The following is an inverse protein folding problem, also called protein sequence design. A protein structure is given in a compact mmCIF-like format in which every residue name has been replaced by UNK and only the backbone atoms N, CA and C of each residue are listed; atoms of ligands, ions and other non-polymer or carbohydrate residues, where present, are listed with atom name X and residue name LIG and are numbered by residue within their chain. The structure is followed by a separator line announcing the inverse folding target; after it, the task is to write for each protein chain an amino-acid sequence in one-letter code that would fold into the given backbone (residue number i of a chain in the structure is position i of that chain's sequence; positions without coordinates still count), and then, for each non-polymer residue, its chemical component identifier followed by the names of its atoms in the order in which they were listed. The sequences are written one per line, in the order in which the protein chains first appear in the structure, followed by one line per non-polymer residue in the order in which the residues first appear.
data_IF_774185810965
#
_entry.id   IF_774185810965
#
_cell.length_a   1.000
_cell.length_b   1.000
_cell.length_c   1.000
_cell.angle_alpha   90.00
_cell.angle_beta   90.00
_cell.angle_gamma   90.00
#
_symmetry.space_group_name_H-M   'P 1'
#
loop_
_entity.id
_entity.type
_entity.pdbx_description
1 polymer ?
#
# COMPACT_ATOMS: atom_id res chain seq x y z
N UNK A 1 9.16 -3.55 -11.46
CA UNK A 1 8.11 -5.05 -11.91
C UNK A 1 8.03 -5.36 -10.65
N UNK A 2 8.42 -5.62 -9.68
CA UNK A 2 7.94 -6.71 -8.53
C UNK A 2 6.56 -6.11 -7.90
N UNK A 3 6.53 -4.16 -7.78
CA UNK A 3 5.27 -3.69 -7.25
C UNK A 3 3.90 -4.01 -8.00
N UNK A 4 4.67 -3.88 -9.31
CA UNK A 4 3.46 -4.21 -10.43
C UNK A 4 2.74 -5.08 -10.95
N UNK A 5 3.54 -6.12 -10.26
CA UNK A 5 2.75 -7.61 -10.05
C UNK A 5 2.17 -7.90 -9.05
N UNK A 6 2.29 -7.15 -7.96
CA UNK A 6 1.90 -7.48 -6.19
C UNK A 6 0.36 -6.36 -6.37
N UNK A 7 0.49 -5.60 -7.46
CA UNK A 7 -0.65 -4.54 -7.92
C UNK A 7 -1.51 -5.44 -8.15
N UNK A 8 -1.22 -6.43 -9.39
CA UNK A 8 -2.55 -7.37 -10.75
C UNK A 8 -2.53 -8.11 -9.32
N UNK A 9 -1.84 -8.76 -8.72
CA UNK A 9 -1.85 -10.09 -7.44
C UNK A 9 -3.06 -9.67 -6.46
N UNK A 10 -3.03 -8.36 -6.04
CA UNK A 10 -3.85 -7.94 -5.04
C UNK A 10 -5.41 -7.89 -5.56
N UNK A 11 -5.89 -7.90 -6.61
CA UNK A 11 -7.25 -8.28 -6.94
C UNK A 11 -8.21 -9.82 -6.19
N UNK A 12 -6.97 -10.60 -6.02
CA UNK A 12 -7.20 -12.01 -5.49
C UNK A 12 -7.29 -11.71 -4.06
N UNK A 13 -8.57 -12.25 -3.24
CA UNK A 13 -8.43 -11.82 -1.80
C UNK A 13 -8.38 -12.93 -1.16
N UNK A 14 -7.29 -13.49 -1.65
CA UNK A 14 -5.99 -14.89 -0.93
C UNK A 14 -4.81 -14.15 -0.66
N UNK A 15 -4.40 -13.22 -1.79
CA UNK A 15 -3.26 -12.23 -2.03
C UNK A 15 -3.22 -11.14 -1.02
N UNK A 16 -4.69 -10.13 -0.94
CA UNK A 16 -4.57 -9.43 0.57
C UNK A 16 -4.42 -9.80 1.41
N UNK A 17 -4.94 -10.75 1.59
CA UNK A 17 -4.55 -11.53 3.46
C UNK A 17 -3.10 -11.94 3.55
N UNK A 18 -2.45 -12.31 2.55
CA UNK A 18 -1.07 -12.84 2.62
C UNK A 18 -0.22 -11.57 2.96
N UNK A 19 -0.59 -10.13 1.98
CA UNK A 19 0.04 -9.21 2.05
C UNK A 19 -0.36 -8.58 3.86
N UNK A 20 -1.41 -9.07 4.36
CA UNK A 20 -1.50 -8.68 5.92
C UNK A 20 -0.61 -9.78 6.58
N UNK A 21 -0.77 -11.03 6.11
CA UNK A 21 0.27 -11.74 7.09
C UNK A 21 1.34 -11.35 7.40
N UNK A 22 1.98 -11.16 6.10
CA UNK A 22 3.30 -10.84 5.89
C UNK A 22 3.70 -9.30 6.12
N UNK A 23 3.13 -8.30 7.49
CA UNK A 23 3.37 -7.06 7.79
C UNK A 23 3.54 -6.25 6.91
N UNK A 24 2.96 -6.48 5.28
CA UNK A 24 3.41 -5.33 4.11
C UNK A 24 2.57 -4.27 4.00
N UNK A 25 1.37 -4.16 4.99
CA UNK A 25 1.32 -2.47 5.46
C UNK A 25 2.46 -1.76 5.73
N UNK A 26 3.85 -2.22 6.60
CA UNK A 26 4.11 -1.30 6.98
C UNK A 26 5.01 -1.01 5.51
N UNK A 27 5.66 -2.10 5.50
CA UNK A 27 6.75 -1.91 3.93
C UNK A 27 5.87 -1.05 2.79
N UNK A 28 4.89 -1.44 2.33
CA UNK A 28 4.10 -0.53 1.36
C UNK A 28 4.06 1.26 1.77
N UNK A 29 3.97 1.31 3.04
CA UNK A 29 4.06 2.85 3.37
C UNK A 29 5.48 3.56 3.29
N UNK A 30 6.67 2.26 4.08
CA UNK A 30 8.01 2.71 3.86
C UNK A 30 8.76 2.98 2.16
N UNK A 31 7.71 2.71 1.23
CA UNK A 31 7.85 2.93 -0.18
C UNK A 31 7.63 4.44 -0.50
N UNK A 32 6.13 4.96 0.00
CA UNK A 32 5.26 6.15 -0.39
C UNK A 32 6.12 7.54 -0.28
N UNK A 33 7.71 7.41 0.38
CA UNK A 33 8.85 8.24 0.03
C UNK A 33 9.85 8.34 -1.04
N UNK A 34 9.27 7.27 -2.33
CA UNK A 34 10.09 7.13 -3.57
C UNK A 34 9.97 7.88 -4.40
N UNK A 35 10.99 8.44 -5.36
CA UNK A 35 10.85 9.87 -6.35
C UNK A 35 10.42 8.79 -7.19
N UNK A 36 10.19 7.94 -7.81
CA UNK A 36 9.83 6.60 -8.84
C UNK A 36 8.20 6.93 -8.65
N UNK A 37 7.74 7.66 -9.28
CA UNK A 37 6.65 7.85 -10.18
C UNK A 37 5.73 6.54 -10.21
N UNK A 38 6.14 5.72 -11.53
CA UNK A 38 5.63 4.42 -11.36
C UNK A 38 5.39 3.43 -10.10
N UNK A 39 6.29 3.61 -9.23
CA UNK A 39 6.37 3.01 -8.32
C UNK A 39 5.02 3.33 -6.81
N UNK A 40 5.32 4.61 -7.07
CA UNK A 40 4.29 5.34 -5.93
C UNK A 40 2.94 4.73 -6.50
N UNK A 41 3.00 4.91 -8.09
CA UNK A 41 1.67 4.82 -8.33
C UNK A 41 0.76 2.91 -7.96
N UNK A 42 2.42 2.51 -7.82
CA UNK A 42 1.84 1.06 -8.16
C UNK A 42 1.41 0.23 -6.51
N UNK A 43 1.79 1.21 -5.81
CA UNK A 43 1.93 1.19 -4.09
C UNK A 43 0.94 1.79 -3.76
N UNK A 44 0.11 2.57 -4.32
CA UNK A 44 -0.95 3.24 -3.49
C UNK A 44 -2.44 2.73 -4.36
N UNK A 45 -2.37 2.08 -5.68
CA UNK A 45 -2.93 1.45 -5.57
C UNK A 45 -3.37 0.26 -4.92
N UNK A 46 -2.36 -0.38 -4.16
CA UNK A 46 -2.14 -1.44 -3.34
C UNK A 46 -2.64 -1.20 -2.48
N UNK A 47 -2.48 -0.10 -1.60
CA UNK A 47 -2.75 0.40 -0.42
C UNK A 47 -4.39 0.47 -0.82
N UNK A 48 -4.77 0.97 -2.06
CA UNK A 48 -6.58 0.91 -2.03
C UNK A 48 -6.94 -0.14 -2.15
N UNK A 49 -6.42 -1.40 -2.83
CA UNK A 49 -7.35 -2.47 -2.85
C UNK A 49 -7.39 -3.02 -1.21
N UNK A 50 -5.90 -2.72 -0.74
CA UNK A 50 -6.09 -3.35 0.76
C UNK A 50 -7.03 -2.76 2.10
N UNK A 51 -7.26 -1.73 2.01
CA UNK A 51 -7.87 -0.66 2.54
C UNK A 51 -9.46 -1.01 2.80
N UNK A 52 -9.68 -1.89 1.74
CA UNK A 52 -11.39 -2.21 1.85
C UNK A 52 -11.38 -3.34 2.77
N UNK A 53 -10.56 -3.77 3.26
CA UNK A 53 -10.46 -5.07 5.15
C UNK A 53 -10.38 -3.48 6.14
N UNK A 54 -11.09 -4.04 7.13
CA UNK A 54 -11.85 -2.48 8.20
C UNK A 54 -10.27 -2.71 9.21
N UNK A 55 -9.39 -3.99 9.25
CA UNK A 55 -8.39 -4.13 10.29
C UNK A 55 -6.89 -3.26 9.24
N UNK A 56 -6.90 -3.94 8.19
CA UNK A 56 -5.68 -3.05 7.34
C UNK A 56 -5.85 -1.60 7.05
N UNK A 57 -7.07 -1.09 7.18
CA UNK A 57 -7.34 0.65 7.20
C UNK A 57 -7.16 1.00 8.43
N UNK A 58 -7.08 0.16 9.47
CA UNK A 58 -6.27 0.47 11.14
C UNK A 58 -5.19 0.38 11.02
N UNK A 59 -4.25 -0.37 10.56
CA UNK A 59 -3.43 -0.78 10.44
C UNK A 59 -2.75 0.37 9.82
N UNK A 60 -2.64 0.95 8.46
CA UNK A 60 -2.36 2.63 7.56
C UNK A 60 -2.50 3.73 8.24
N UNK A 61 -3.57 3.71 9.53
CA UNK A 61 -3.31 4.99 9.90
C UNK A 61 -2.77 4.62 10.85
N UNK A 62 -2.29 3.66 12.00
CA UNK A 62 -2.17 3.71 12.59
C UNK A 62 -0.24 3.83 12.62
N UNK A 63 0.53 3.32 11.62
CA UNK A 63 1.71 3.59 10.78
C UNK A 63 1.61 4.88 9.92
N UNK A 64 0.41 5.94 10.44
CA UNK A 64 0.87 7.05 9.98
C UNK A 64 0.73 7.05 8.05
N UNK A 65 0.14 6.18 7.71
CA UNK A 65 -0.80 6.42 6.31
C UNK A 65 -1.01 7.60 5.83
N UNK A 66 -2.28 8.35 6.43
CA UNK A 66 -2.25 9.95 6.31
C UNK A 66 -1.70 10.62 5.76
N UNK A 67 -0.27 10.77 6.80
CA UNK A 67 0.71 11.92 6.89
C UNK A 67 0.74 11.67 5.73
N UNK A 68 1.40 10.63 5.40
CA UNK A 68 2.55 10.09 3.95
C UNK A 68 1.69 10.31 2.19
N UNK A 69 0.49 9.97 2.36
CA UNK A 69 -0.50 10.10 1.29
C UNK A 69 -0.57 11.59 1.26
N UNK A 70 -0.77 12.70 2.38
CA UNK A 70 -1.19 13.99 2.41
C UNK A 70 0.17 14.44 1.90
N UNK A 71 1.60 14.01 2.01
CA UNK A 71 2.95 14.56 2.28
C UNK A 71 3.40 14.52 0.48
N UNK A 72 3.02 13.49 -0.56
CA UNK A 72 2.90 12.48 -1.42
C UNK A 72 1.86 13.98 -2.45
N UNK A 73 0.58 14.02 -2.45
CA UNK A 73 -0.26 14.69 -2.73
C UNK A 73 0.35 16.26 -2.96
N UNK A 74 1.30 16.97 -1.83
CA UNK A 74 1.48 18.10 -2.03
C UNK A 74 2.64 18.68 -2.97
N UNK A 75 3.64 17.49 -3.36
CA UNK A 75 4.30 17.10 -4.23
C UNK A 75 5.83 17.83 -3.81
#
# INVERSE_FOLDING_TARGET
LTAELLRLLCAEPQVKEQVKLYEGIPVLLSLLHSDHLKLLWSVVWILVQVCEDPETSVEIRTWGGIKQLLHILRG
#
